data_IF_166240357838
#
_entry.id   IF_166240357838
#
_cell.length_a   1.000
_cell.length_b   1.000
_cell.length_c   1.000
_cell.angle_alpha   90.00
_cell.angle_beta   90.00
_cell.angle_gamma   90.00
#
_symmetry.space_group_name_H-M   'P 1'
#
loop_
_entity.id
_entity.type
_entity.pdbx_description
1 polymer ?
#
# COMPACT_ATOMS: atom_id res chain seq x y z
N UNK A 1 -7.58 17.56 -47.76
CA UNK A 1 -7.17 18.80 -47.02
C UNK A 1 -7.45 18.18 -45.13
N UNK A 2 -6.31 18.18 -44.46
CA UNK A 2 -6.19 17.56 -43.60
C UNK A 2 -7.58 17.56 -42.17
N UNK A 3 -7.46 16.24 -41.50
CA UNK A 3 -6.81 16.32 -40.47
C UNK A 3 -6.85 14.65 -39.81
N UNK A 4 -4.95 14.67 -39.45
CA UNK A 4 -5.01 13.13 -38.74
C UNK A 4 -5.57 13.22 -36.86
N UNK A 5 -6.42 12.29 -36.61
CA UNK A 5 -6.79 12.24 -35.87
C UNK A 5 -6.02 11.08 -35.14
N UNK A 6 -4.79 11.40 -34.63
CA UNK A 6 -3.52 10.54 -33.67
C UNK A 6 -4.01 10.45 -32.80
N UNK A 7 -4.93 8.74 -32.67
CA UNK A 7 -5.28 8.11 -31.61
C UNK A 7 -4.24 7.20 -31.04
N UNK A 8 -3.55 8.51 -30.02
CA UNK A 8 -2.39 7.67 -28.99
C UNK A 8 -3.15 6.36 -28.76
N UNK A 9 -2.00 5.42 -29.09
CA UNK A 9 -2.37 3.98 -28.85
C UNK A 9 -2.36 3.92 -27.18
N UNK A 10 -3.20 3.81 -26.65
CA UNK A 10 -3.42 3.63 -25.38
C UNK A 10 -2.79 2.09 -25.08
N UNK A 11 -1.15 2.25 -24.85
CA UNK A 11 -0.65 1.06 -24.31
C UNK A 11 -1.01 0.34 -23.14
N UNK A 12 -2.00 -0.54 -23.46
CA UNK A 12 -2.92 -1.04 -22.61
C UNK A 12 -1.85 -2.52 -22.01
N UNK A 13 -1.38 -2.07 -20.45
CA UNK A 13 -0.25 -2.72 -19.63
C UNK A 13 -1.57 -4.20 -19.81
N UNK A 14 -0.22 -5.17 -20.44
CA UNK A 14 -0.65 -6.65 -20.08
C UNK A 14 -1.03 -6.85 -18.70
N UNK A 15 -2.05 -7.52 -18.50
CA UNK A 15 -1.82 -7.90 -16.73
C UNK A 15 -1.53 -9.57 -16.85
N UNK A 16 -0.33 -9.63 -17.13
CA UNK A 16 0.46 -11.24 -16.77
C UNK A 16 1.11 -11.04 -15.51
N UNK A 17 1.00 -10.70 -14.65
CA UNK A 17 1.69 -10.84 -12.99
C UNK A 17 0.38 -12.25 -13.02
N UNK A 18 1.24 -13.13 -12.90
CA UNK A 18 0.38 -14.05 -11.88
C UNK A 18 0.16 -14.07 -10.26
N UNK A 19 -0.40 -15.08 -9.87
CA UNK A 19 -1.01 -14.76 -8.01
C UNK A 19 0.32 -15.21 -7.71
N UNK A 20 1.57 -15.94 -7.68
CA UNK A 20 2.24 -15.90 -6.95
C UNK A 20 3.43 -14.64 -7.61
N UNK A 21 3.75 -13.91 -8.03
CA UNK A 21 4.72 -12.65 -8.35
C UNK A 21 3.58 -11.95 -7.60
N UNK A 22 2.43 -11.59 -7.52
CA UNK A 22 1.61 -10.88 -7.18
C UNK A 22 2.08 -10.97 -5.60
N UNK A 23 1.53 -12.13 -4.96
CA UNK A 23 2.12 -12.01 -3.83
C UNK A 23 3.91 -12.71 -3.69
N UNK A 24 4.72 -12.34 -4.14
CA UNK A 24 6.20 -11.95 -4.00
C UNK A 24 6.59 -10.54 -3.86
N UNK A 25 5.18 -10.18 -4.89
CA UNK A 25 5.48 -8.47 -4.37
C UNK A 25 4.99 -7.76 -3.26
N UNK A 26 4.05 -8.46 -2.60
CA UNK A 26 3.44 -8.26 -1.09
C UNK A 26 4.23 -9.09 -0.17
N UNK A 27 5.09 -9.78 -0.33
CA UNK A 27 5.85 -10.41 0.85
C UNK A 27 7.31 -9.92 0.94
N UNK A 28 7.85 -8.99 -0.26
CA UNK A 28 9.09 -8.25 -0.61
C UNK A 28 8.76 -7.15 -0.02
N UNK A 29 7.47 -6.48 -0.15
CA UNK A 29 7.28 -5.01 0.37
C UNK A 29 6.86 -5.42 1.64
N UNK A 30 6.17 -6.07 2.58
CA UNK A 30 5.93 -6.13 3.67
C UNK A 30 6.90 -6.80 4.53
N UNK A 31 7.88 -7.88 4.38
CA UNK A 31 9.64 -8.19 4.74
C UNK A 31 10.06 -7.05 4.74
N UNK A 32 10.39 -6.75 3.99
CA UNK A 32 11.38 -5.67 3.72
C UNK A 32 12.12 -4.59 4.82
N UNK A 33 12.43 -3.20 4.33
CA UNK A 33 12.86 -2.55 5.12
C UNK A 33 12.79 -2.06 6.69
N UNK A 34 11.45 -2.14 6.67
CA UNK A 34 10.37 -1.98 7.53
C UNK A 34 10.87 -3.26 8.77
N UNK A 35 10.89 -4.50 8.29
CA UNK A 35 11.15 -5.25 9.49
C UNK A 35 12.63 -5.07 10.17
N UNK A 36 13.68 -5.19 9.21
CA UNK A 36 14.81 -4.96 9.30
C UNK A 36 15.54 -3.60 10.36
N UNK A 37 14.32 -2.40 9.52
CA UNK A 37 15.09 -0.93 9.81
C UNK A 37 14.34 -0.58 11.28
N UNK A 38 13.26 -1.72 12.20
CA UNK A 38 12.56 -1.52 12.78
C UNK A 38 13.30 -2.62 14.02
N UNK A 39 12.92 -3.95 13.88
CA UNK A 39 13.37 -4.70 14.63
C UNK A 39 14.50 -4.84 15.92
N UNK A 40 15.90 -3.86 15.37
CA UNK A 40 16.88 -4.38 16.15
C UNK A 40 16.72 -3.57 17.20
N UNK A 41 15.83 -2.15 17.11
CA UNK A 41 15.38 -0.59 17.89
C UNK A 41 14.26 -1.53 18.75
N UNK A 42 13.17 -1.53 18.25
CA UNK A 42 12.18 -2.65 19.04
C UNK A 42 12.81 -3.78 19.89
N UNK A 43 13.79 -4.34 19.57
CA UNK A 43 13.51 -5.56 20.52
C UNK A 43 14.86 -4.90 21.51
N UNK A 44 15.82 -3.76 21.25
CA UNK A 44 16.20 -3.15 22.58
C UNK A 44 15.45 -2.75 24.01
N UNK A 45 14.31 -1.85 22.72
CA UNK A 45 13.68 -1.35 23.81
C UNK A 45 12.35 -2.21 24.46
N UNK A 46 12.10 -3.19 23.72
CA UNK A 46 10.82 -4.15 24.74
C UNK A 46 11.37 -5.19 25.20
N UNK A 47 12.82 -5.66 24.85
CA UNK A 47 13.19 -7.14 25.27
C UNK A 47 12.46 -8.12 25.24
N UNK A 48 12.59 -9.35 25.16
CA UNK A 48 11.92 -10.63 25.21
C UNK A 48 10.24 -10.26 24.95
N UNK A 49 9.32 -9.96 25.17
CA UNK A 49 8.40 -9.26 25.52
C UNK A 49 7.38 -8.98 24.31
N UNK A 50 8.74 -8.77 23.13
CA UNK A 50 8.58 -7.88 21.69
C UNK A 50 7.36 -9.02 21.08
N UNK A 51 8.02 -10.60 21.04
CA UNK A 51 7.10 -10.99 20.34
C UNK A 51 5.33 -11.01 20.58
N UNK A 52 5.08 -10.70 21.68
CA UNK A 52 3.79 -10.20 22.52
C UNK A 52 3.27 -9.15 21.70
N UNK A 53 4.18 -8.18 21.28
CA UNK A 53 3.87 -6.67 20.94
C UNK A 53 3.64 -6.56 19.75
N UNK A 54 4.43 -7.49 18.75
CA UNK A 54 4.30 -8.50 17.35
C UNK A 54 2.88 -8.65 17.01
N UNK A 55 2.67 -9.76 17.67
CA UNK A 55 1.69 -10.73 17.89
C UNK A 55 0.17 -9.56 18.05
N UNK A 56 0.10 -8.85 19.11
CA UNK A 56 -1.17 -7.70 18.96
C UNK A 56 -1.29 -7.00 18.00
N UNK A 57 -0.32 -6.04 17.47
CA UNK A 57 -0.02 -5.04 16.49
C UNK A 57 -0.42 -5.93 15.13
N UNK A 58 0.00 -7.16 15.12
CA UNK A 58 -0.02 -7.99 13.60
C UNK A 58 -1.65 -8.69 13.84
N UNK A 59 -2.41 -8.87 14.80
CA UNK A 59 -4.01 -9.05 14.85
C UNK A 59 -4.32 -7.43 14.19
N UNK A 60 -4.29 -6.33 14.73
CA UNK A 60 -4.75 -5.09 14.77
C UNK A 60 -4.40 -4.94 13.16
N UNK A 61 -3.27 -4.77 12.53
CA UNK A 61 -3.04 -4.74 11.03
C UNK A 61 -3.74 -5.82 10.29
N UNK A 62 -3.90 -7.26 10.38
CA UNK A 62 -4.71 -8.67 10.09
C UNK A 62 -5.75 -7.48 9.77
N UNK A 63 -7.27 -7.06 10.66
CA UNK A 63 -7.97 -6.79 10.45
C UNK A 63 -8.31 -5.03 9.28
N UNK A 64 -7.18 -4.27 10.13
CA UNK A 64 -6.81 -3.21 8.43
C UNK A 64 -6.84 -4.19 7.04
N UNK A 65 -6.16 -4.72 6.79
CA UNK A 65 -5.96 -5.60 5.69
C UNK A 65 -7.12 -6.13 5.49
N UNK A 66 -8.04 -6.92 6.04
CA UNK A 66 -8.76 -7.71 6.02
C UNK A 66 -10.23 -6.32 5.14
N UNK A 67 -10.08 -5.12 5.66
CA UNK A 67 -11.20 -4.13 5.31
C UNK A 67 -10.62 -3.66 4.28
N UNK A 68 -9.16 -3.29 3.63
CA UNK A 68 -8.98 -3.29 2.83
C UNK A 68 -8.89 -4.08 1.38
N UNK A 69 -9.18 -5.10 1.80
CA UNK A 69 -9.20 -6.70 0.61
C UNK A 69 -10.61 -6.37 0.50
N UNK A 70 -11.51 -5.95 1.00
CA UNK A 70 -12.83 -6.00 0.73
C UNK A 70 -13.43 -5.07 0.08
N UNK A 71 -12.45 -3.65 0.26
CA UNK A 71 -12.61 -2.44 -0.72
C UNK A 71 -12.34 -2.82 -1.84
N UNK A 72 -11.14 -3.39 -1.76
CA UNK A 72 -10.88 -3.90 -3.35
C UNK A 72 -11.37 -4.68 -4.54
N UNK A 73 -11.67 -5.53 -3.54
CA UNK A 73 -12.98 -6.64 -3.73
C UNK A 73 -14.15 -5.79 -4.72
N UNK A 74 -14.91 -4.83 -4.21
CA UNK A 74 -15.88 -4.26 -4.59
C UNK A 74 -15.62 -3.14 -5.69
N UNK A 75 -14.23 -2.51 -5.43
CA UNK A 75 -14.22 -1.27 -6.31
C UNK A 75 -12.83 -1.93 -6.88
N UNK A 76 -12.32 -3.02 -7.99
CA UNK A 76 -11.05 -3.23 -8.35
C UNK A 76 -10.89 -1.67 -9.24
N UNK A 77 -10.33 -1.02 -8.92
CA UNK A 77 -9.06 0.26 -9.40
C UNK A 77 -7.82 0.28 -9.55
N UNK A 78 -7.15 0.63 -10.35
CA UNK A 78 -6.03 0.64 -10.03
C UNK A 78 -5.34 1.59 -9.37
N UNK A 79 -6.42 2.38 -8.45
CA UNK A 79 -6.42 3.74 -7.67
C UNK A 79 -5.45 3.06 -6.25
N UNK A 80 -4.88 3.95 -5.33
CA UNK A 80 -4.15 3.71 -4.15
C UNK A 80 -5.17 3.73 -3.09
N UNK A 81 -4.81 3.49 -1.93
CA UNK A 81 -5.41 3.40 -0.81
C UNK A 81 -6.06 4.99 -0.49
N UNK A 82 -5.31 6.24 -0.53
CA UNK A 82 -5.91 7.45 -0.77
C UNK A 82 -6.97 7.70 -1.72
N UNK A 83 -6.98 6.71 -2.83
CA UNK A 83 -8.59 7.13 -3.69
C UNK A 83 -10.12 6.57 -2.55
N UNK A 84 -9.79 5.11 -1.87
CA UNK A 84 -11.13 5.11 -0.88
C UNK A 84 -10.58 6.42 -0.22
N UNK A 85 -9.97 6.88 0.76
CA UNK A 85 -10.15 7.96 1.29
C UNK A 85 -10.94 8.91 0.81
N UNK A 86 -10.74 9.45 -0.06
CA UNK A 86 -11.05 10.51 -1.15
C UNK A 86 -13.46 10.02 -1.39
N UNK A 87 -12.72 8.85 -1.81
CA UNK A 87 -14.18 8.32 -2.18
C UNK A 87 -15.18 8.26 -0.99
N UNK A 88 -14.90 7.29 0.50
CA UNK A 88 -15.58 7.02 1.43
C UNK A 88 -15.56 8.19 2.61
N UNK A 89 -14.82 8.89 2.33
CA UNK A 89 -14.93 9.81 3.80
C UNK A 89 -14.97 11.21 3.26
N UNK A 90 -13.69 11.75 2.24
CA UNK A 90 -14.04 13.11 1.94
C UNK A 90 -12.89 13.61 1.20
N UNK A 91 -12.99 14.45 -0.06
CA UNK A 91 -12.20 14.90 -0.99
C UNK A 91 -11.13 15.46 0.00
N UNK A 92 -11.29 16.06 1.07
CA UNK A 92 -10.07 16.59 1.74
C UNK A 92 -9.18 15.29 2.35
N UNK A 93 -10.04 14.63 2.80
CA UNK A 93 -9.32 13.07 3.63
C UNK A 93 -8.43 12.79 2.65
N UNK A 94 -8.76 12.59 1.24
CA UNK A 94 -7.97 12.13 0.02
C UNK A 94 -6.84 12.48 -0.26
N UNK A 95 -6.91 14.51 -0.14
CA UNK A 95 -6.00 15.08 -0.64
C UNK A 95 -4.67 14.95 0.50
N UNK A 96 -5.29 14.68 2.26
CA UNK A 96 -4.52 15.04 2.90
C UNK A 96 -3.51 13.92 2.84
N UNK A 97 -4.63 12.65 2.65
CA UNK A 97 -3.67 10.99 2.34
C UNK A 97 -2.33 10.93 1.61
N UNK A 98 -3.05 11.59 0.88
CA UNK A 98 -2.04 11.77 -0.75
C UNK A 98 -0.40 12.55 -0.67
N UNK A 99 -0.51 13.95 0.34
CA UNK A 99 0.27 14.11 0.27
C UNK A 99 1.33 13.67 1.84
N UNK A 100 0.24 12.93 3.00
CA UNK A 100 1.08 12.34 3.72
C UNK A 100 1.91 11.18 3.57
N UNK A 101 1.36 10.48 2.44
CA UNK A 101 2.11 9.42 1.78
C UNK A 101 3.47 9.88 0.82
N UNK A 102 3.29 11.24 0.01
CA UNK A 102 4.95 11.67 0.10
C UNK A 102 5.42 11.99 0.95
N UNK A 103 4.91 12.93 1.97
CA UNK A 103 5.76 13.13 3.26
C UNK A 103 6.46 11.75 3.82
N UNK A 104 5.70 10.65 3.75
CA UNK A 104 6.36 9.27 4.35
C UNK A 104 7.25 8.88 3.49
N UNK A 105 7.70 8.83 1.91
CA UNK A 105 8.48 8.57 1.30
C UNK A 105 9.62 9.72 1.14
N UNK A 106 9.60 10.83 1.43
CA UNK A 106 10.62 12.19 1.63
C UNK A 106 11.42 11.75 2.67
N UNK A 107 10.36 11.83 4.05
CA UNK A 107 10.91 11.45 5.57
C UNK A 107 11.83 10.26 5.87
N UNK A 108 11.09 9.11 5.59
CA UNK A 108 11.63 7.81 5.43
C UNK A 108 12.89 6.82 4.67
N UNK A 109 12.70 7.87 3.26
CA UNK A 109 13.06 7.15 2.23
C UNK A 109 13.09 5.89 1.93
N UNK A 110 11.30 5.46 1.70
CA UNK A 110 11.28 4.50 1.11
C UNK A 110 10.72 5.22 0.23
#
# INVERSE_FOLDING_TARGET
MSKDSNEQPKNHLNRSLTSGQMEMIALGGTIGVGLFMGSTSTIKWTGPSVLLAYAFVGIVLYAVMRALGEMIYIKPGTGSFADYATDYIHPLAGYLTKWSNIFQYIVVGI
#
